data_IF_095338427343
#
_entry.id   IF_095338427343
#
_cell.length_a   1.000
_cell.length_b   1.000
_cell.length_c   1.000
_cell.angle_alpha   90.00
_cell.angle_beta   90.00
_cell.angle_gamma   90.00
#
_symmetry.space_group_name_H-M   'P 1'
#
loop_
_entity.id
_entity.type
_entity.pdbx_description
1 polymer ?
#
# COMPACT_ATOMS: atom_id res chain seq x y z
N UNK A 1 45.76 -24.92 -1.55
CA UNK A 1 46.18 -23.58 -1.96
C UNK A 1 45.16 -23.35 -2.24
N UNK A 2 44.05 -23.50 -3.04
CA UNK A 2 42.73 -23.18 -3.25
C UNK A 2 41.51 -22.49 -2.37
N UNK A 3 41.55 -23.19 -0.83
CA UNK A 3 40.80 -22.31 -0.24
C UNK A 3 41.09 -20.76 0.43
N UNK A 4 42.35 -20.61 0.58
CA UNK A 4 42.25 -19.08 1.03
C UNK A 4 42.53 -18.14 0.00
N UNK A 5 42.45 -17.82 -1.33
CA UNK A 5 41.91 -17.39 -2.32
C UNK A 5 40.61 -17.68 -2.41
N UNK A 6 39.51 -18.42 -2.44
CA UNK A 6 38.08 -18.20 -2.10
C UNK A 6 37.80 -18.04 -1.27
N UNK A 7 37.85 -18.13 -0.09
CA UNK A 7 37.78 -17.15 0.96
C UNK A 7 38.08 -15.51 1.29
N UNK A 8 38.88 -14.97 0.73
CA UNK A 8 39.26 -14.11 0.59
C UNK A 8 38.74 -13.41 -0.83
N UNK A 9 38.63 -14.16 -1.92
CA UNK A 9 37.57 -13.18 -2.84
C UNK A 9 35.97 -12.79 -2.11
N UNK A 10 35.51 -14.25 -1.20
CA UNK A 10 34.43 -14.09 -0.45
C UNK A 10 34.51 -12.92 0.19
N UNK A 11 35.19 -12.29 0.46
CA UNK A 11 35.24 -11.10 2.08
C UNK A 11 35.34 -9.52 0.98
N UNK A 12 36.23 -9.61 0.27
CA UNK A 12 36.12 -8.87 -0.54
C UNK A 12 34.68 -8.25 -1.08
N UNK A 13 34.31 -9.75 -1.68
CA UNK A 13 32.08 -9.36 -1.88
C UNK A 13 31.74 -9.08 -1.17
N UNK A 14 31.88 -9.66 -0.05
CA UNK A 14 30.95 -9.12 1.31
C UNK A 14 31.19 -7.55 1.57
N UNK A 15 32.53 -7.33 1.81
CA UNK A 15 32.74 -5.45 2.38
C UNK A 15 31.84 -4.83 0.73
N UNK A 16 32.24 -5.32 -0.35
CA UNK A 16 31.81 -4.47 -1.97
C UNK A 16 30.36 -4.12 -1.46
N UNK A 17 29.95 -5.06 -0.99
CA UNK A 17 28.30 -5.48 -0.76
C UNK A 17 27.73 -4.15 0.65
N UNK A 18 28.84 -4.79 1.99
CA UNK A 18 28.63 -3.60 2.68
C UNK A 18 28.62 -2.26 2.60
N UNK A 19 29.55 -1.79 1.62
CA UNK A 19 29.82 -0.87 1.26
C UNK A 19 28.91 -0.25 0.05
N UNK A 20 28.39 -0.45 -0.31
CA UNK A 20 27.57 -0.89 -1.77
C UNK A 20 26.18 0.40 -0.81
N UNK A 21 25.68 -1.40 0.56
CA UNK A 21 24.19 -0.63 1.12
C UNK A 21 24.97 0.83 2.18
N UNK A 22 26.00 0.46 2.34
CA UNK A 22 26.38 1.91 3.25
C UNK A 22 25.92 3.21 1.96
N UNK A 23 26.41 3.46 0.94
CA UNK A 23 26.16 4.11 -0.10
C UNK A 23 24.65 4.31 -0.60
N UNK A 24 23.86 3.21 -0.39
CA UNK A 24 22.96 3.51 -0.82
C UNK A 24 21.61 3.84 -0.11
N UNK A 25 21.68 3.34 1.19
CA UNK A 25 20.58 3.63 2.72
C UNK A 25 20.52 5.10 2.38
N UNK A 26 19.52 5.25 2.30
CA UNK A 26 18.81 6.44 2.11
C UNK A 26 18.71 7.00 3.61
N UNK A 27 19.22 8.30 4.02
CA UNK A 27 18.32 9.39 5.20
C UNK A 27 17.41 9.23 5.70
N UNK A 28 16.87 8.37 6.91
CA UNK A 28 15.28 8.75 7.62
C UNK A 28 15.33 9.48 7.98
N UNK A 29 14.26 10.65 7.85
CA UNK A 29 13.95 11.09 8.38
C UNK A 29 12.92 10.76 9.62
N UNK A 30 13.21 10.55 11.09
CA UNK A 30 11.94 9.93 11.68
C UNK A 30 11.28 11.48 12.45
N UNK A 31 11.35 12.55 12.40
CA UNK A 31 10.49 14.05 12.09
C UNK A 31 9.37 13.78 11.29
N UNK A 32 9.20 13.32 10.33
CA UNK A 32 8.16 13.24 9.26
C UNK A 32 7.06 12.68 9.78
N UNK A 33 5.93 13.42 10.15
CA UNK A 33 5.00 13.45 11.07
C UNK A 33 3.74 11.89 9.94
N UNK A 34 3.57 11.23 10.54
CA UNK A 34 2.63 10.46 9.85
C UNK A 34 1.13 10.91 8.83
N UNK A 35 0.96 10.33 7.79
CA UNK A 35 -0.11 11.30 7.33
C UNK A 35 -1.35 11.01 7.78
N UNK A 36 -2.40 12.08 7.64
CA UNK A 36 -4.11 11.90 8.46
C UNK A 36 -5.01 11.89 7.56
N UNK A 37 -4.55 12.12 6.23
CA UNK A 37 -5.18 11.87 4.92
C UNK A 37 -4.31 11.69 3.55
N UNK A 38 -5.17 11.49 2.68
CA UNK A 38 -4.44 10.78 1.29
C UNK A 38 -3.77 12.05 0.86
N UNK A 39 -2.43 11.36 0.72
CA UNK A 39 -1.81 12.49 -0.13
C UNK A 39 -2.29 13.34 -1.06
N UNK A 40 -1.52 14.07 -1.23
CA UNK A 40 -2.27 15.82 -2.34
C UNK A 40 -2.19 15.05 -3.65
N UNK A 41 -1.50 14.09 -4.18
CA UNK A 41 -1.39 13.42 -5.56
C UNK A 41 -2.38 12.35 -5.76
N UNK A 42 -2.81 11.63 -4.78
CA UNK A 42 -3.54 10.52 -4.44
C UNK A 42 -5.26 10.98 -4.40
N UNK A 43 -5.08 11.98 -3.52
CA UNK A 43 -6.31 12.86 -3.58
C UNK A 43 -7.24 13.25 -4.78
N UNK A 44 -6.02 13.85 -5.89
CA UNK A 44 -6.38 14.30 -7.19
C UNK A 44 -6.87 13.55 -8.08
N UNK A 45 -5.60 12.25 -8.06
CA UNK A 45 -5.86 11.16 -8.89
C UNK A 45 -7.24 10.20 -8.62
N UNK A 46 -8.04 10.02 -7.42
CA UNK A 46 -9.24 9.50 -6.64
C UNK A 46 -9.94 10.47 -7.62
N UNK A 47 -10.16 11.79 -7.47
CA UNK A 47 -11.09 12.42 -8.14
C UNK A 47 -11.20 12.44 -9.96
N UNK A 48 -9.97 12.49 -9.78
CA UNK A 48 -10.09 12.24 -11.34
C UNK A 48 -10.00 10.89 -12.11
N UNK A 49 -10.40 10.24 -11.38
CA UNK A 49 -10.63 8.65 -11.68
C UNK A 49 -12.22 8.34 -12.05
N UNK A 50 -12.92 9.05 -10.80
CA UNK A 50 -14.46 9.14 -10.89
C UNK A 50 -15.16 10.16 -12.17
N UNK A 51 -14.17 11.50 -12.18
CA UNK A 51 -14.68 12.14 -13.51
C UNK A 51 -14.55 11.64 -14.46
N UNK A 52 -13.18 10.84 -14.86
CA UNK A 52 -13.07 10.49 -16.11
C UNK A 52 -14.55 8.75 -16.18
N UNK A 53 -14.42 8.00 -15.18
CA UNK A 53 -15.60 7.30 -15.17
C UNK A 53 -16.80 7.79 -15.10
N UNK A 54 -17.55 9.21 -14.94
CA UNK A 54 -18.75 9.12 -14.93
C UNK A 54 -18.78 9.83 -15.83
N UNK A 55 -17.95 10.78 -16.87
CA UNK A 55 -17.72 11.31 -18.62
C UNK A 55 -18.23 10.13 -19.43
N UNK A 56 -17.85 8.62 -18.78
CA UNK A 56 -18.41 7.76 -19.98
C UNK A 56 -19.36 6.60 -19.15
N UNK A 57 -20.09 7.16 -18.19
CA UNK A 57 -21.75 6.78 -17.97
C UNK A 57 -21.00 6.13 -16.58
N UNK A 58 -20.31 5.67 -15.90
CA UNK A 58 -19.58 4.64 -15.63
C UNK A 58 -19.58 5.28 -13.79
N UNK A 59 -20.47 4.90 -13.04
CA UNK A 59 -20.13 5.10 -11.75
C UNK A 59 -19.29 4.37 -10.80
N UNK A 60 -19.14 5.44 -10.17
CA UNK A 60 -17.66 4.80 -9.04
C UNK A 60 -18.15 5.49 -7.89
N UNK A 61 -17.91 4.52 -6.81
CA UNK A 61 -17.44 4.73 -5.58
C UNK A 61 -16.12 4.11 -5.16
N UNK A 62 -15.50 5.56 -4.07
CA UNK A 62 -14.37 5.17 -3.18
C UNK A 62 -15.15 4.32 -1.95
N UNK A 63 -14.40 2.93 -1.65
CA UNK A 63 -14.88 2.47 -0.51
C UNK A 63 -13.70 2.51 0.43
N UNK A 64 -12.93 3.27 0.38
CA UNK A 64 -11.88 3.40 1.41
C UNK A 64 -10.69 3.76 1.11
N UNK A 65 -9.92 4.43 1.42
CA UNK A 65 -8.89 5.69 1.33
C UNK A 65 -7.40 5.78 2.33
N UNK A 66 -7.51 6.61 3.17
CA UNK A 66 -6.54 6.75 4.20
C UNK A 66 -7.06 5.93 5.33
N UNK A 67 -6.26 5.20 5.92
CA UNK A 67 -6.73 4.39 6.90
C UNK A 67 -6.05 4.45 8.24
N UNK A 68 -5.68 4.99 9.35
CA UNK A 68 -5.01 4.97 10.40
C UNK A 68 -4.02 3.58 10.75
N UNK A 69 -2.99 3.59 11.07
CA UNK A 69 -1.98 2.60 11.62
C UNK A 69 -3.03 1.45 12.73
N UNK A 70 -3.39 2.21 13.61
CA UNK A 70 -4.36 1.45 14.59
C UNK A 70 -5.62 1.26 13.82
N UNK A 71 -6.41 1.92 13.24
CA UNK A 71 -7.16 1.34 12.51
C UNK A 71 -7.16 -0.15 11.09
N UNK A 72 -6.22 0.12 11.06
CA UNK A 72 -5.22 -0.96 10.18
C UNK A 72 -5.09 -2.28 11.29
N UNK A 73 -4.60 -1.89 12.15
CA UNK A 73 -4.16 -3.20 13.66
C UNK A 73 -5.86 -3.84 13.81
N UNK A 74 -6.90 -2.80 13.90
CA UNK A 74 -8.49 -3.45 14.33
C UNK A 74 -8.82 -4.39 13.33
N UNK A 75 -8.42 -3.85 12.08
CA UNK A 75 -9.02 -4.70 10.75
C UNK A 75 -7.67 -6.19 10.73
N UNK A 76 -6.67 -6.04 10.88
CA UNK A 76 -6.01 -7.10 10.83
C UNK A 76 -6.26 -8.01 12.17
N UNK A 77 -7.01 -7.56 13.23
CA UNK A 77 -7.59 -8.25 14.39
C UNK A 77 -8.70 -9.32 13.70
N UNK A 78 -9.69 -8.82 13.30
CA UNK A 78 -10.53 -9.51 12.60
C UNK A 78 -10.32 -10.58 11.66
N UNK A 79 -10.64 -11.86 12.39
CA UNK A 79 -10.56 -13.75 12.11
C UNK A 79 -9.49 -13.99 12.93
N UNK A 80 -8.63 -13.46 13.40
CA UNK A 80 -7.58 -13.69 14.40
C UNK A 80 -8.00 -14.00 16.31
N UNK A 81 -7.86 -12.22 16.22
CA UNK A 81 -8.20 -12.45 18.15
C UNK A 81 -9.30 -11.90 17.70
N UNK A 82 -10.23 -11.36 17.05
CA UNK A 82 -11.32 -10.76 16.99
C UNK A 82 -12.22 -11.86 16.04
N UNK A 83 -13.62 -11.57 16.29
CA UNK A 83 -14.63 -12.41 15.53
C UNK A 83 -14.69 -11.58 14.62
N UNK A 84 -15.08 -12.46 13.26
CA UNK A 84 -15.26 -11.96 11.87
C UNK A 84 -14.73 -13.00 10.92
N UNK A 85 -14.71 -12.35 9.17
CA UNK A 85 -13.82 -12.51 8.55
C UNK A 85 -12.37 -12.12 8.59
N UNK A 86 -11.44 -12.48 7.93
CA UNK A 86 -10.13 -11.78 7.67
C UNK A 86 -10.01 -11.18 6.29
N UNK A 87 -10.57 -9.72 6.53
CA UNK A 87 -10.17 -8.42 5.28
C UNK A 87 -8.63 -8.37 4.90
N UNK A 88 -7.76 -8.27 5.68
CA UNK A 88 -6.45 -7.69 5.21
C UNK A 88 -5.61 -8.77 6.21
N UNK A 89 -4.43 -9.30 5.32
CA UNK A 89 -3.13 -9.83 5.85
C UNK A 89 -2.05 -8.83 5.88
N UNK A 90 -2.24 -7.37 5.97
CA UNK A 90 -0.92 -6.56 6.56
C UNK A 90 -1.41 -5.86 8.22
N UNK A 91 -0.39 -5.96 8.80
CA UNK A 91 -0.41 -5.20 10.06
C UNK A 91 -0.81 -3.95 10.21
N UNK A 92 -0.93 -2.90 11.11
CA UNK A 92 -0.71 -1.41 11.03
C UNK A 92 0.43 -1.19 10.68
N UNK A 93 1.06 -0.53 10.30
CA UNK A 93 2.08 0.22 9.51
C UNK A 93 2.76 -0.33 8.11
N UNK A 94 2.07 -1.77 7.85
CA UNK A 94 2.51 -2.56 6.22
C UNK A 94 1.15 -2.49 5.33
N UNK A 95 0.18 -1.11 5.51
CA UNK A 95 -0.78 -1.05 4.32
C UNK A 95 0.08 0.15 3.63
N UNK A 96 -0.15 0.40 2.87
CA UNK A 96 -0.38 1.49 1.51
C UNK A 96 -1.48 2.50 2.16
N UNK A 97 -2.44 2.01 2.68
CA UNK A 97 -3.62 3.15 3.10
C UNK A 97 -3.15 3.83 4.26
N UNK A 98 -2.54 3.28 5.14
CA UNK A 98 -1.60 3.89 6.45
C UNK A 98 -0.57 5.37 5.84
N UNK A 99 -0.54 5.24 4.70
CA UNK A 99 0.71 6.13 4.17
C UNK A 99 -0.64 7.25 3.55
N UNK A 100 -1.44 7.14 3.15
CA UNK A 100 -2.51 7.85 2.58
C UNK A 100 -2.47 7.61 1.13
N UNK A 101 -1.50 6.60 0.38
CA UNK A 101 -1.21 6.46 -0.65
C UNK A 101 -2.07 5.44 -1.67
N UNK A 102 -3.11 5.01 -0.75
CA UNK A 102 -4.19 3.91 -1.67
C UNK A 102 -5.57 4.48 -1.52
N UNK A 103 -6.21 4.16 -2.34
CA UNK A 103 -7.88 3.88 -2.21
C UNK A 103 -8.23 2.81 -3.38
N UNK A 104 -9.27 2.00 -2.03
CA UNK A 104 -10.20 1.21 -2.86
C UNK A 104 -11.38 1.74 -3.62
N UNK A 105 -11.93 1.12 -4.54
CA UNK A 105 -12.97 1.66 -5.43
C UNK A 105 -14.00 0.32 -5.69
N UNK A 106 -15.50 0.75 -6.09
CA UNK A 106 -16.33 0.02 -7.04
C UNK A 106 -17.07 0.85 -7.72
N UNK A 107 -17.34 -0.41 -8.74
CA UNK A 107 -18.83 0.35 -9.40
C UNK A 107 -20.01 0.44 -8.56
N UNK A 108 -21.17 1.09 -9.41
CA UNK A 108 -22.45 1.34 -9.14
C UNK A 108 -23.14 0.82 -10.22
N UNK A 109 -23.95 -0.01 -9.67
CA UNK A 109 -25.27 -0.29 -11.00
C UNK A 109 -26.46 0.73 -11.15
N UNK A 110 -26.83 0.63 -12.47
CA UNK A 110 -27.85 1.47 -12.17
C UNK A 110 -29.04 1.63 -11.10
N UNK A 111 -29.13 0.92 -10.06
CA UNK A 111 -29.68 0.99 -9.04
C UNK A 111 -28.61 2.21 -7.63
N UNK A 112 -27.85 2.38 -7.81
CA UNK A 112 -26.61 2.75 -7.24
C UNK A 112 -26.13 2.06 -6.03
N UNK A 113 -26.49 0.62 -6.44
CA UNK A 113 -25.78 -0.33 -5.52
C UNK A 113 -24.13 -0.74 -5.83
N UNK A 114 -23.48 -1.15 -5.11
CA UNK A 114 -22.05 -1.16 -5.25
C UNK A 114 -21.71 -3.09 -5.74
N UNK A 115 -21.23 -3.25 -6.81
CA UNK A 115 -20.89 -4.95 -7.23
C UNK A 115 -19.68 -4.63 -7.10
N UNK A 116 -18.88 -6.20 -7.29
CA UNK A 116 -17.40 -6.20 -6.98
C UNK A 116 -17.44 -7.30 -8.31
N UNK A 117 -17.98 -7.70 -9.66
CA UNK A 117 -18.74 -7.88 -10.52
C UNK A 117 -17.32 -7.10 -11.48
N UNK A 118 -15.60 -7.88 -11.92
CA UNK A 118 -14.62 -7.41 -12.44
C UNK A 118 -15.32 -7.59 -14.09
N UNK A 119 -16.12 -8.52 -14.89
CA UNK A 119 -16.68 -8.44 -15.89
C UNK A 119 -17.58 -7.36 -15.79
N UNK A 120 -18.07 -6.82 -15.11
CA UNK A 120 -18.83 -5.25 -15.66
C UNK A 120 -18.45 -4.05 -15.74
N UNK A 121 -19.05 -3.58 -17.21
CA UNK A 121 -18.30 -2.66 -17.84
C UNK A 121 -18.92 -0.93 -17.83
N UNK A 122 -20.07 -1.23 -17.13
CA UNK A 122 -20.64 0.70 -17.33
C UNK A 122 -22.45 0.09 -18.14
#
# INVERSE_FOLDING_TARGET
>A
MIGNAFISFLLIMIALLLYYQFLTTPEINDNVPLPQDLHPKVKKNKDLLIQQAGEKGISVIISDGFRSIHDQEKLYEKGRSKEGQIVTHAKGGESYHNFGLAVDFALLNGNGKAIWDTAYDG
#
